data_IF_218595369557
#
_entry.id   IF_218595369557
#
_cell.length_a   1.000
_cell.length_b   1.000
_cell.length_c   1.000
_cell.angle_alpha   90.00
_cell.angle_beta   90.00
_cell.angle_gamma   90.00
#
_symmetry.space_group_name_H-M   'P 1'
#
loop_
_entity.id
_entity.type
_entity.pdbx_description
1 polymer ?
#
# COMPACT_ATOMS: atom_id res chain seq x y z
N UNK A 1 22.07 32.80 -39.80
CA UNK A 1 22.79 31.61 -39.98
C UNK A 1 22.58 30.65 -38.79
N UNK A 2 21.34 30.63 -38.62
CA UNK A 2 20.99 28.49 -37.81
C UNK A 2 20.52 27.78 -38.05
N UNK A 3 20.84 27.93 -39.60
CA UNK A 3 19.98 26.37 -39.82
C UNK A 3 20.83 25.32 -40.54
N UNK A 4 22.65 25.48 -39.78
CA UNK A 4 23.27 24.52 -40.35
C UNK A 4 24.26 24.28 -39.01
N UNK A 5 23.14 24.22 -37.78
CA UNK A 5 23.40 23.70 -36.62
C UNK A 5 23.47 21.63 -36.68
N UNK A 6 24.43 21.16 -36.63
CA UNK A 6 24.20 19.44 -36.72
C UNK A 6 22.97 19.31 -35.78
N UNK A 7 22.55 19.67 -34.85
CA UNK A 7 21.43 19.52 -33.72
C UNK A 7 20.57 19.69 -34.46
N UNK A 8 20.20 21.01 -35.11
CA UNK A 8 18.54 21.42 -35.76
C UNK A 8 18.42 20.69 -37.06
N UNK A 9 19.40 20.00 -37.80
CA UNK A 9 19.25 19.44 -38.75
C UNK A 9 18.83 17.93 -38.65
N UNK A 10 19.42 17.64 -37.78
CA UNK A 10 18.85 15.66 -37.12
C UNK A 10 17.42 16.26 -36.56
N UNK A 11 17.34 17.20 -35.64
CA UNK A 11 15.99 17.39 -35.75
C UNK A 11 14.56 17.49 -37.06
N UNK A 12 15.02 18.10 -37.58
CA UNK A 12 14.25 18.48 -38.96
C UNK A 12 14.25 16.90 -39.50
N UNK A 13 15.10 16.48 -39.88
CA UNK A 13 15.17 15.24 -40.53
C UNK A 13 14.48 13.93 -39.63
N UNK A 14 14.74 14.46 -38.51
CA UNK A 14 13.32 13.31 -37.70
C UNK A 14 11.92 14.09 -37.53
N UNK A 15 11.46 14.97 -37.80
CA UNK A 15 10.42 15.67 -38.65
C UNK A 15 9.59 14.81 -39.35
N UNK A 16 10.80 15.64 -40.73
CA UNK A 16 10.42 15.40 -41.82
C UNK A 16 9.92 13.32 -42.08
N UNK A 17 10.74 12.55 -41.18
CA UNK A 17 10.72 11.11 -41.35
C UNK A 17 8.96 10.98 -40.95
N UNK A 18 8.89 11.80 -39.88
CA UNK A 18 7.68 11.62 -38.95
C UNK A 18 6.28 12.18 -39.91
N UNK A 19 6.33 13.26 -40.58
CA UNK A 19 5.33 13.81 -41.54
C UNK A 19 5.23 12.61 -42.74
N UNK A 20 6.21 12.14 -43.27
CA UNK A 20 6.21 10.96 -44.58
C UNK A 20 5.32 9.94 -43.47
N UNK A 21 5.44 9.63 -43.03
CA UNK A 21 4.87 8.15 -42.31
C UNK A 21 3.46 8.66 -41.77
N UNK A 22 3.07 9.65 -41.23
CA UNK A 22 1.98 10.12 -41.36
C UNK A 22 1.15 10.69 -42.35
N UNK A 23 1.34 10.53 -43.30
CA UNK A 23 1.02 10.92 -44.85
C UNK A 23 1.02 9.99 -45.50
N UNK A 24 1.60 9.36 -45.26
CA UNK A 24 1.38 7.57 -45.60
C UNK A 24 0.64 6.43 -45.25
N UNK A 25 0.27 6.88 -43.98
CA UNK A 25 -0.92 6.44 -43.51
C UNK A 25 -1.86 7.12 -43.75
N UNK A 26 -2.28 8.14 -43.75
CA UNK A 26 -3.12 9.12 -44.16
C UNK A 26 -4.12 9.05 -45.83
N UNK A 27 -2.95 8.29 -46.35
CA UNK A 27 -2.78 7.90 -48.34
C UNK A 27 -3.69 6.72 -48.13
N UNK A 28 -3.91 5.83 -47.30
CA UNK A 28 -4.10 4.56 -47.26
C UNK A 28 -5.94 4.37 -47.39
N UNK A 29 -6.25 5.62 -46.68
CA UNK A 29 -7.96 5.49 -46.72
C UNK A 29 -8.96 5.98 -47.97
N UNK A 30 -8.47 6.34 -48.89
CA UNK A 30 -9.16 6.88 -50.01
C UNK A 30 -9.07 5.16 -51.13
N UNK A 31 -9.23 4.29 -51.45
CA UNK A 31 -9.48 3.82 -52.70
C UNK A 31 -10.17 2.33 -52.30
N UNK A 32 -11.06 1.80 -52.29
CA UNK A 32 -11.85 0.30 -52.40
C UNK A 32 -11.37 -0.42 -51.73
N UNK A 33 -12.28 -1.33 -51.52
CA UNK A 33 -12.38 -2.04 -50.50
C UNK A 33 -11.76 -3.65 -51.12
N UNK A 34 -10.64 -4.31 -49.57
CA UNK A 34 -10.51 -5.42 -49.14
C UNK A 34 -9.69 -5.56 -48.07
N UNK A 35 -10.08 -6.44 -46.97
CA UNK A 35 -9.70 -6.36 -45.49
C UNK A 35 -8.19 -7.29 -45.64
N UNK A 36 -6.87 -6.16 -45.53
CA UNK A 36 -5.51 -6.81 -45.84
C UNK A 36 -5.20 -6.93 -44.31
N UNK A 37 -5.01 -7.62 -43.48
CA UNK A 37 -4.52 -7.56 -42.18
C UNK A 37 -3.19 -7.39 -42.29
N UNK A 38 -2.96 -6.12 -42.45
CA UNK A 38 -1.39 -5.80 -41.75
C UNK A 38 -1.18 -5.46 -40.09
N UNK A 39 -0.48 -6.95 -39.62
CA UNK A 39 -0.42 -6.92 -38.51
C UNK A 39 0.66 -5.61 -38.03
N UNK A 40 0.43 -4.47 -36.89
CA UNK A 40 1.25 -3.26 -36.48
C UNK A 40 2.46 -4.45 -35.76
N UNK A 41 3.41 -4.93 -36.06
CA UNK A 41 4.35 -5.67 -35.37
C UNK A 41 5.06 -4.19 -33.88
N UNK A 42 4.04 -4.32 -33.09
CA UNK A 42 4.37 -3.65 -31.39
C UNK A 42 5.57 -4.39 -31.00
N UNK A 43 6.81 -3.66 -31.18
CA UNK A 43 8.14 -3.66 -30.65
C UNK A 43 7.83 -4.74 -29.52
N UNK A 44 8.30 -5.32 -29.19
CA UNK A 44 8.32 -6.36 -28.31
C UNK A 44 10.06 -5.71 -27.48
N UNK A 45 9.69 -5.37 -26.45
CA UNK A 45 11.11 -4.93 -25.31
C UNK A 45 10.41 -5.30 -23.70
N UNK A 46 9.95 -6.65 -23.50
CA UNK A 46 10.22 -6.90 -22.15
C UNK A 46 9.58 -8.47 -22.30
N UNK A 47 9.78 -9.15 -23.00
CA UNK A 47 9.63 -10.82 -23.09
C UNK A 47 10.96 -11.67 -23.15
N UNK A 48 11.52 -11.05 -22.64
CA UNK A 48 13.28 -12.09 -22.56
C UNK A 48 14.11 -12.36 -21.31
N UNK A 49 12.78 -12.54 -20.28
CA UNK A 49 13.30 -13.66 -18.88
C UNK A 49 12.05 -14.68 -18.95
N UNK A 50 12.33 -16.34 -18.86
CA UNK A 50 10.94 -17.02 -19.10
C UNK A 50 11.15 -17.92 -19.82
N UNK A 51 11.89 -18.36 -20.71
CA UNK A 51 11.48 -19.37 -21.70
C UNK A 51 12.81 -19.95 -21.84
N UNK A 52 13.83 -20.77 -20.71
CA UNK A 52 14.49 -21.91 -21.40
C UNK A 52 13.90 -23.34 -20.28
N UNK A 53 14.35 -24.37 -21.42
CA UNK A 53 13.59 -25.40 -20.21
C UNK A 53 12.14 -26.06 -20.57
N UNK A 54 12.05 -26.63 -21.76
CA UNK A 54 11.94 -27.84 -22.25
C UNK A 54 11.14 -28.04 -23.27
N UNK A 55 12.03 -29.31 -24.46
CA UNK A 55 11.48 -29.62 -26.04
C UNK A 55 10.50 -30.77 -25.89
N UNK A 56 9.50 -30.96 -26.11
CA UNK A 56 8.73 -32.79 -26.14
C UNK A 56 9.14 -33.65 -27.25
N UNK A 57 8.92 -34.52 -27.04
CA UNK A 57 9.38 -35.75 -27.74
C UNK A 57 7.68 -36.58 -27.54
N UNK A 58 6.91 -36.95 -28.77
CA UNK A 58 5.87 -37.95 -28.99
C UNK A 58 6.45 -38.80 -28.96
N UNK A 59 4.64 -39.72 -28.96
CA UNK A 59 4.53 -41.35 -28.88
C UNK A 59 4.44 -41.41 -27.76
N UNK A 60 3.05 -42.55 -27.59
CA UNK A 60 2.10 -43.01 -28.49
C UNK A 60 0.69 -43.49 -27.77
N UNK A 61 -0.40 -43.51 -28.74
CA UNK A 61 -1.31 -44.15 -28.09
C UNK A 61 -1.63 -45.76 -27.49
N UNK A 62 -2.49 -45.38 -26.48
CA UNK A 62 -3.32 -46.69 -26.46
C UNK A 62 -4.33 -46.29 -25.16
N UNK A 63 -5.58 -46.38 -24.99
CA UNK A 63 -6.24 -47.15 -24.29
C UNK A 63 -6.21 -48.41 -23.18
N UNK A 64 -6.61 -48.78 -22.05
CA UNK A 64 -7.59 -49.66 -21.64
C UNK A 64 -8.37 -48.98 -20.40
N UNK A 65 -9.11 -49.40 -20.37
CA UNK A 65 -10.75 -49.98 -19.31
C UNK A 65 -10.39 -50.54 -18.02
N UNK A 66 -11.03 -50.54 -16.77
CA UNK A 66 -10.69 -50.58 -15.22
C UNK A 66 -10.65 -51.96 -14.80
N UNK A 67 -9.85 -52.11 -14.08
CA UNK A 67 -9.84 -52.87 -12.76
C UNK A 67 -8.74 -52.73 -11.37
N UNK A 68 -9.74 -52.22 -10.27
CA UNK A 68 -10.04 -52.79 -9.10
C UNK A 68 -8.74 -53.37 -8.21
N UNK A 69 -8.45 -52.24 -6.97
CA UNK A 69 -7.89 -52.63 -5.60
C UNK A 69 -6.14 -51.79 -5.09
N UNK A 70 -6.44 -51.58 -4.23
CA UNK A 70 -6.16 -51.48 -2.78
C UNK A 70 -6.52 -50.44 -1.78
N UNK A 71 -6.55 -50.76 -0.79
CA UNK A 71 -6.88 -49.61 0.21
C UNK A 71 -6.11 -49.51 1.12
N UNK A 72 -6.06 -47.48 1.11
CA UNK A 72 -5.48 -47.09 2.05
C UNK A 72 -6.82 -46.27 3.02
N UNK A 73 -7.04 -47.17 4.00
CA UNK A 73 -7.61 -46.75 5.17
C UNK A 73 -7.47 -45.42 5.55
N UNK A 74 -9.08 -44.75 6.13
CA UNK A 74 -9.41 -43.76 6.69
C UNK A 74 -8.82 -43.73 8.04
N UNK A 75 -8.12 -42.45 8.77
CA UNK A 75 -8.52 -41.71 9.59
C UNK A 75 -9.43 -40.60 9.47
N UNK A 76 -10.37 -40.61 10.15
CA UNK A 76 -11.22 -39.07 10.10
C UNK A 76 -10.48 -38.19 11.08
N UNK A 77 -9.28 -37.72 11.02
CA UNK A 77 -8.83 -36.45 11.39
C UNK A 77 -9.46 -35.24 11.24
N UNK A 78 -9.68 -34.46 11.63
CA UNK A 78 -10.92 -33.54 11.54
C UNK A 78 -11.15 -33.02 9.85
N UNK A 79 -12.19 -32.95 9.45
CA UNK A 79 -12.80 -32.51 8.46
C UNK A 79 -12.98 -31.04 8.38
N UNK A 80 -11.72 -30.32 8.69
CA UNK A 80 -11.23 -28.59 8.78
C UNK A 80 -11.56 -28.13 7.47
N UNK A 81 -12.54 -27.14 7.11
CA UNK A 81 -12.70 -26.86 5.62
C UNK A 81 -11.12 -25.96 5.46
N UNK A 82 -10.24 -26.27 4.48
CA UNK A 82 -9.04 -25.83 4.06
C UNK A 82 -9.34 -24.24 3.58
N UNK A 83 -9.46 -23.27 4.70
CA UNK A 83 -9.65 -21.96 4.63
C UNK A 83 -8.46 -21.24 4.13
N UNK A 84 -7.56 -21.20 4.29
CA UNK A 84 -6.25 -20.87 3.76
C UNK A 84 -6.37 -20.88 1.67
N UNK A 85 -6.87 -22.21 1.55
CA UNK A 85 -6.36 -22.62 -0.22
C UNK A 85 -7.72 -22.08 -0.81
N UNK A 86 -9.07 -21.82 -0.13
CA UNK A 86 -10.20 -21.13 -0.89
C UNK A 86 -10.06 -19.69 -0.82
N UNK A 87 -9.24 -19.26 -0.02
CA UNK A 87 -8.91 -17.73 0.17
C UNK A 87 -8.01 -17.33 -1.30
N UNK A 88 -6.86 -18.15 -0.83
CA UNK A 88 -6.08 -18.12 -2.31
C UNK A 88 -6.66 -17.97 -3.46
N UNK A 89 -7.66 -19.10 -3.95
CA UNK A 89 -8.23 -19.23 -5.06
C UNK A 89 -9.26 -18.20 -5.45
N UNK A 90 -9.80 -17.52 -4.40
CA UNK A 90 -10.60 -16.58 -4.90
C UNK A 90 -9.91 -14.98 -4.95
N UNK A 91 -8.85 -15.17 -4.66
CA UNK A 91 -8.14 -14.17 -4.44
C UNK A 91 -7.74 -13.96 -5.96
N UNK A 92 -6.83 -15.07 -6.51
CA UNK A 92 -6.82 -15.26 -7.67
C UNK A 92 -7.64 -15.22 -8.76
N UNK A 93 -8.85 -15.76 -8.90
CA UNK A 93 -10.10 -15.67 -9.27
C UNK A 93 -10.51 -14.05 -9.55
N UNK A 94 -10.47 -12.83 -8.27
CA UNK A 94 -10.27 -11.92 -8.57
C UNK A 94 -8.99 -11.20 -9.13
N UNK A 95 -7.91 -11.52 -9.00
CA UNK A 95 -7.10 -10.78 -9.64
C UNK A 95 -6.87 -11.10 -11.18
N UNK A 96 -7.35 -12.39 -11.61
CA UNK A 96 -7.36 -12.65 -13.06
C UNK A 96 -8.91 -11.99 -13.75
N UNK A 97 -9.94 -11.70 -13.02
CA UNK A 97 -11.20 -11.50 -13.78
C UNK A 97 -10.49 -10.11 -14.85
N UNK A 98 -11.25 -9.83 -15.55
CA UNK A 98 -11.50 -9.24 -16.54
C UNK A 98 -12.91 -7.89 -16.55
N UNK A 99 -14.29 -8.50 -15.98
CA UNK A 99 -15.49 -7.93 -15.68
C UNK A 99 -15.46 -7.39 -13.88
N UNK A 100 -16.16 -6.10 -14.16
CA UNK A 100 -16.11 -5.59 -12.77
C UNK A 100 -17.04 -6.37 -11.96
N UNK A 101 -18.21 -6.91 -12.38
CA UNK A 101 -19.59 -7.01 -11.80
C UNK A 101 -18.85 -8.61 -11.11
N UNK A 102 -18.02 -8.94 -11.84
CA UNK A 102 -17.47 -10.53 -11.42
C UNK A 102 -16.45 -10.45 -10.22
N UNK A 103 -15.82 -9.51 -10.53
CA UNK A 103 -14.44 -8.86 -9.11
C UNK A 103 -15.42 -8.66 -8.38
N UNK A 104 -16.77 -7.87 -8.21
CA UNK A 104 -17.65 -7.64 -7.03
C UNK A 104 -18.09 -8.84 -6.69
N UNK A 105 -18.28 -9.60 -7.10
CA UNK A 105 -18.67 -10.92 -6.81
C UNK A 105 -17.90 -11.73 -6.41
N UNK A 106 -16.63 -11.95 -6.63
CA UNK A 106 -15.96 -12.26 -5.98
C UNK A 106 -15.28 -11.77 -4.69
N UNK A 107 -15.60 -10.76 -4.41
CA UNK A 107 -15.28 -10.13 -3.13
C UNK A 107 -16.47 -10.12 -1.93
N UNK A 108 -17.36 -10.78 -2.59
CA UNK A 108 -18.55 -11.02 -2.03
C UNK A 108 -18.71 -12.30 -1.71
N UNK A 109 -18.23 -12.95 -2.40
CA UNK A 109 -17.68 -14.53 -2.18
C UNK A 109 -16.45 -14.92 -0.80
N UNK A 110 -15.43 -13.71 -1.14
CA UNK A 110 -14.11 -13.68 -0.30
C UNK A 110 -15.12 -13.38 1.14
N UNK A 111 -16.01 -12.06 1.47
CA UNK A 111 -16.57 -11.60 2.38
C UNK A 111 -17.25 -13.16 2.95
N UNK A 112 -18.11 -13.68 2.33
CA UNK A 112 -18.80 -14.96 2.99
C UNK A 112 -17.85 -15.85 3.68
N UNK A 113 -17.15 -16.22 3.30
CA UNK A 113 -16.01 -17.28 3.49
C UNK A 113 -15.15 -16.55 5.05
N UNK A 114 -14.63 -15.65 4.68
CA UNK A 114 -14.68 -14.45 6.08
C UNK A 114 -15.54 -14.65 7.17
N UNK A 115 -16.68 -14.99 7.26
CA UNK A 115 -17.58 -14.69 7.85
C UNK A 115 -18.08 -16.00 8.45
N UNK A 116 -17.75 -17.15 7.64
CA UNK A 116 -17.55 -18.38 7.94
C UNK A 116 -16.10 -18.94 9.01
N UNK A 117 -15.21 -18.54 8.52
CA UNK A 117 -14.16 -18.67 8.94
C UNK A 117 -14.08 -18.09 10.39
N UNK A 118 -14.81 -17.13 10.62
CA UNK A 118 -14.68 -16.34 12.24
C UNK A 118 -15.87 -17.06 12.76
N UNK A 119 -16.75 -17.32 12.53
CA UNK A 119 -18.02 -18.37 13.07
C UNK A 119 -17.62 -20.00 13.50
N UNK A 120 -16.45 -20.17 12.91
CA UNK A 120 -15.91 -22.05 13.01
C UNK A 120 -15.16 -21.51 14.36
N UNK A 121 -14.03 -20.32 14.00
CA UNK A 121 -13.09 -20.31 15.11
C UNK A 121 -13.94 -20.23 16.54
N UNK A 122 -15.19 -19.54 16.97
CA UNK A 122 -15.39 -19.54 18.02
C UNK A 122 -16.35 -20.22 18.39
N UNK A 123 -16.85 -21.34 17.86
CA UNK A 123 -17.49 -22.67 18.14
C UNK A 123 -16.42 -23.77 18.61
N UNK A 124 -15.10 -23.55 18.16
CA UNK A 124 -13.91 -24.15 18.73
C UNK A 124 -13.59 -23.98 20.15
N UNK A 125 -13.32 -22.35 20.21
CA UNK A 125 -13.24 -21.95 21.38
C UNK A 125 -14.13 -21.71 22.51
N UNK A 126 -15.45 -22.00 22.14
CA UNK A 126 -16.18 -21.83 23.26
C UNK A 126 -16.41 -23.66 23.41
N UNK A 127 -16.15 -24.49 23.00
CA UNK A 127 -15.75 -26.37 23.50
C UNK A 127 -14.62 -26.43 24.20
N UNK A 128 -13.30 -25.29 24.31
CA UNK A 128 -12.25 -26.25 25.45
C UNK A 128 -12.57 -25.59 26.54
N UNK A 129 -13.72 -24.82 27.39
CA UNK A 129 -13.91 -23.98 28.11
C UNK A 129 -15.15 -25.45 29.38
N UNK A 130 -14.96 -26.85 28.75
CA UNK A 130 -16.15 -27.45 29.87
C UNK A 130 -15.22 -28.37 29.69
N UNK A 131 -14.25 -28.63 31.00
CA UNK A 131 -13.48 -29.72 31.39
C UNK A 131 -12.98 -29.66 33.26
N UNK A 132 -13.44 -30.49 33.93
CA UNK A 132 -13.34 -30.13 35.49
C UNK A 132 -14.13 -29.54 36.38
N UNK A 133 -15.16 -30.13 37.01
CA UNK A 133 -15.50 -29.46 38.45
C UNK A 133 -14.64 -30.60 39.00
N UNK A 134 -13.48 -29.65 40.15
CA UNK A 134 -13.27 -30.22 41.25
C UNK A 134 -12.82 -29.09 42.42
N UNK A 135 -13.95 -28.87 43.54
CA UNK A 135 -13.16 -27.88 44.47
C UNK A 135 -12.16 -28.24 45.27
N UNK A 136 -11.30 -27.80 45.80
CA UNK A 136 -11.43 -27.06 47.37
C UNK A 136 -11.19 -25.50 47.59
N UNK A 137 -12.03 -25.23 48.48
CA UNK A 137 -11.81 -24.51 49.67
C UNK A 137 -10.28 -23.50 49.92
N UNK A 138 -10.54 -22.10 49.89
CA UNK A 138 -9.72 -21.37 50.79
C UNK A 138 -8.17 -21.96 51.18
N UNK A 139 -7.11 -20.73 50.96
CA UNK A 139 -6.82 -19.69 52.13
C UNK A 139 -5.47 -18.89 51.63
N UNK A 140 -5.77 -17.36 51.83
CA UNK A 140 -3.99 -16.90 51.67
C UNK A 140 -4.02 -15.66 50.47
N UNK A 141 -4.51 -14.80 50.69
CA UNK A 141 -3.83 -13.49 51.44
C UNK A 141 -2.67 -12.93 50.64
N UNK A 142 -3.10 -11.64 49.61
CA UNK A 142 -2.21 -10.97 49.08
C UNK A 142 -1.26 -9.92 48.66
N UNK A 143 -1.22 -8.80 47.57
CA UNK A 143 -0.27 -8.21 47.14
C UNK A 143 0.09 -8.33 45.61
N UNK A 144 -0.09 -8.07 44.47
CA UNK A 144 -0.34 -6.59 44.21
C UNK A 144 0.72 -5.83 43.76
N UNK A 145 0.76 -5.15 42.79
CA UNK A 145 1.56 -4.43 41.53
C UNK A 145 1.66 -5.50 40.28
N UNK A 146 1.55 -5.31 38.95
CA UNK A 146 1.80 -3.92 38.14
C UNK A 146 0.80 -3.75 37.33
N UNK A 147 -0.09 -2.70 37.11
CA UNK A 147 0.36 -1.24 36.60
C UNK A 147 -0.52 -1.05 35.47
N UNK A 148 -1.32 -0.90 35.04
CA UNK A 148 -1.67 -0.46 33.48
C UNK A 148 -1.66 1.33 33.68
N UNK A 149 -1.16 1.62 32.84
CA UNK A 149 -1.26 3.07 32.40
C UNK A 149 -2.41 3.17 30.87
N UNK A 150 -3.11 3.60 31.35
CA UNK A 150 -4.28 3.77 30.17
C UNK A 150 -4.16 5.32 30.11
N UNK A 151 -4.28 5.94 29.06
CA UNK A 151 -4.10 7.70 28.50
C UNK A 151 -5.68 8.00 28.89
N UNK A 152 -5.20 9.17 29.21
CA UNK A 152 -6.08 10.19 29.51
C UNK A 152 -5.84 11.25 28.69
N UNK A 153 -5.88 12.54 28.12
CA UNK A 153 -7.21 12.85 27.95
C UNK A 153 -6.83 14.31 27.50
N UNK A 154 -8.24 14.60 26.34
CA UNK A 154 -8.09 15.78 25.65
C UNK A 154 -9.76 15.74 25.04
N UNK A 155 -10.88 16.57 25.69
CA UNK A 155 -11.89 17.07 25.51
C UNK A 155 -13.07 16.84 26.51
N UNK A 156 -13.10 18.59 26.76
CA UNK A 156 -13.72 19.29 28.33
C UNK A 156 -15.41 19.39 27.31
N UNK A 157 -16.37 18.94 27.28
CA UNK A 157 -17.51 19.92 27.28
C UNK A 157 -18.63 19.32 28.80
N UNK A 158 -19.71 20.24 29.37
CA UNK A 158 -19.81 20.36 30.60
C UNK A 158 -20.97 19.56 30.77
N UNK A 159 -21.51 18.73 32.03
CA UNK A 159 -22.11 18.11 32.59
C UNK A 159 -23.43 18.74 33.66
N UNK A 160 -25.04 18.23 32.92
CA UNK A 160 -25.91 18.09 33.86
C UNK A 160 -27.07 19.13 34.29
N UNK A 161 -28.20 19.08 33.75
CA UNK A 161 -29.31 19.32 35.16
C UNK A 161 -30.56 18.20 35.12
N UNK A 162 -30.20 17.66 36.32
CA UNK A 162 -31.52 17.36 36.85
C UNK A 162 -33.41 16.89 35.89
N UNK A 163 -34.04 15.96 35.88
CA UNK A 163 -34.59 15.40 37.46
C UNK A 163 -35.03 14.18 37.49
N UNK A 164 -35.69 13.72 38.67
CA UNK A 164 -36.26 12.64 39.25
C UNK A 164 -37.62 12.30 38.40
N UNK A 165 -38.19 11.21 38.54
CA UNK A 165 -39.56 10.85 38.97
C UNK A 165 -39.33 9.27 38.66
N UNK A 166 -39.77 8.62 39.96
CA UNK A 166 -40.71 7.17 39.73
C UNK A 166 -42.30 6.82 39.97
N UNK A 167 -42.69 6.18 39.15
CA UNK A 167 -44.09 5.17 39.16
C UNK A 167 -44.52 4.26 38.19
N UNK A 168 -43.88 2.88 38.54
CA UNK A 168 -45.35 1.90 39.19
C UNK A 168 -46.10 1.71 38.10
N UNK A 169 -45.99 0.73 37.62
CA UNK A 169 -46.94 -0.41 37.12
C UNK A 169 -46.69 -1.53 36.93
N UNK A 170 -47.45 -2.46 37.61
CA UNK A 170 -47.20 -3.91 37.67
C UNK A 170 -48.28 -4.99 37.48
N UNK A 171 -47.82 -5.82 36.96
CA UNK A 171 -48.48 -7.10 36.50
C UNK A 171 -49.55 -7.31 35.31
N UNK A 172 -49.55 -9.02 35.16
CA UNK A 172 -49.25 -9.53 34.80
C UNK A 172 -49.25 -10.40 33.71
N UNK A 173 -48.51 -11.92 33.28
CA UNK A 173 -49.47 -13.26 32.55
C UNK A 173 -48.19 -14.04 32.13
N UNK A 174 -47.90 -14.93 32.60
CA UNK A 174 -47.80 -15.96 32.09
C UNK A 174 -48.45 -17.02 31.66
N UNK A 175 -47.98 -17.82 30.28
CA UNK A 175 -48.10 -19.29 30.53
C UNK A 175 -46.56 -19.71 30.55
N UNK A 176 -46.56 -20.51 31.49
CA UNK A 176 -45.17 -21.69 31.49
C UNK A 176 -45.75 -22.77 30.63
N UNK A 177 -45.30 -23.23 29.67
CA UNK A 177 -45.22 -24.57 28.92
C UNK A 177 -43.85 -25.52 29.01
N UNK A 178 -43.45 -26.11 29.69
CA UNK A 178 -42.28 -27.22 30.08
C UNK A 178 -42.61 -28.23 28.51
N UNK A 179 -41.42 -28.30 27.83
CA UNK A 179 -40.88 -29.70 27.65
C UNK A 179 -39.22 -29.36 26.63
N UNK A 180 -38.21 -29.72 27.63
CA UNK A 180 -37.20 -30.52 26.91
C UNK A 180 -37.30 -30.70 25.62
N UNK A 181 -36.46 -29.76 25.74
CA UNK A 181 -35.70 -30.15 24.08
C UNK A 181 -33.86 -29.20 25.00
N UNK A 182 -32.77 -30.59 25.13
CA UNK A 182 -31.55 -29.63 25.31
C UNK A 182 -30.79 -28.89 23.90
N UNK A 183 -31.48 -27.82 24.08
CA UNK A 183 -30.76 -27.07 22.76
C UNK A 183 -29.65 -26.12 23.83
N UNK A 184 -28.43 -25.97 23.65
CA UNK A 184 -27.18 -25.56 24.17
C UNK A 184 -27.63 -23.66 23.08
N UNK A 185 -28.36 -23.15 24.17
CA UNK A 185 -28.46 -21.94 23.28
C UNK A 185 -27.48 -21.15 23.76
N UNK A 186 -25.88 -20.98 23.22
CA UNK A 186 -25.43 -20.40 22.90
C UNK A 186 -25.76 -19.18 22.04
N UNK A 187 -25.59 -17.86 22.33
CA UNK A 187 -26.29 -16.70 21.18
C UNK A 187 -24.89 -16.88 20.27
N UNK A 188 -24.17 -17.45 19.13
CA UNK A 188 -23.75 -17.23 18.62
C UNK A 188 -24.04 -15.71 17.30
N UNK A 189 -23.33 -14.62 18.25
CA UNK A 189 -23.45 -13.11 18.25
C UNK A 189 -22.78 -13.52 16.64
N UNK A 190 -23.20 -12.95 15.37
CA UNK A 190 -22.72 -12.74 14.38
C UNK A 190 -21.49 -11.59 14.23
N UNK A 191 -20.10 -11.89 14.03
CA UNK A 191 -19.36 -11.35 13.68
C UNK A 191 -19.40 -10.02 13.58
N UNK A 192 -18.92 -9.26 14.33
CA UNK A 192 -18.73 -7.72 14.42
C UNK A 192 -18.07 -7.22 13.16
N UNK A 193 -18.83 -6.36 12.74
CA UNK A 193 -17.70 -5.45 11.37
C UNK A 193 -16.66 -5.43 11.76
N UNK A 194 -16.08 -5.14 12.15
CA UNK A 194 -14.59 -4.64 12.84
C UNK A 194 -13.80 -6.09 12.87
N UNK A 195 -14.30 -7.01 12.83
CA UNK A 195 -13.31 -8.62 13.10
C UNK A 195 -13.56 -8.54 12.00
N UNK A 196 -14.26 -8.79 11.12
CA UNK A 196 -14.68 -9.05 9.40
C UNK A 196 -13.76 -8.23 8.73
N UNK A 197 -13.49 -7.10 8.91
CA UNK A 197 -12.50 -5.63 8.69
C UNK A 197 -10.80 -6.42 8.77
N UNK A 198 -10.79 -6.20 9.83
CA UNK A 198 -9.58 -6.90 10.62
C UNK A 198 -8.90 -8.48 9.49
N UNK A 199 -10.31 -9.32 9.88
CA UNK A 199 -9.67 -10.57 8.91
C UNK A 199 -9.02 -10.36 7.23
N UNK A 200 -10.02 -9.76 7.12
CA UNK A 200 -9.40 -8.92 5.67
C UNK A 200 -8.77 -8.53 5.32
N UNK A 201 -7.85 -7.61 6.33
CA UNK A 201 -6.82 -6.78 6.54
C UNK A 201 -5.31 -8.17 6.48
N UNK A 202 -6.05 -9.03 7.27
CA UNK A 202 -5.02 -9.98 7.36
C UNK A 202 -4.47 -10.61 6.27
N UNK A 203 -5.93 -10.88 5.55
CA UNK A 203 -5.76 -11.93 4.38
C UNK A 203 -5.01 -11.19 3.02
N UNK A 204 -5.34 -9.68 3.71
CA UNK A 204 -4.27 -9.11 2.32
C UNK A 204 -3.28 -9.33 2.87
N UNK A 205 -2.82 -8.97 3.67
CA UNK A 205 -1.28 -8.87 4.01
C UNK A 205 -0.91 -10.05 3.59
N UNK A 206 -1.41 -11.26 3.94
CA UNK A 206 -0.93 -12.63 3.56
C UNK A 206 -0.66 -13.35 2.14
N UNK A 207 -1.58 -12.64 1.16
CA UNK A 207 -1.11 -13.14 -0.15
C UNK A 207 -1.58 -11.92 -0.95
N UNK A 208 -0.85 -10.90 -0.29
CA UNK A 208 -0.40 -9.84 -1.29
C UNK A 208 -1.03 -9.77 -3.11
N UNK A 209 -2.01 -9.70 -3.41
CA UNK A 209 -2.59 -9.43 -4.55
C UNK A 209 -1.95 -8.35 -5.32
N UNK A 210 -0.78 -8.74 -5.86
CA UNK A 210 -0.37 -7.34 -6.68
C UNK A 210 -1.02 -6.04 -7.54
N UNK A 211 -2.45 -6.41 -7.93
CA UNK A 211 -3.13 -5.43 -8.85
C UNK A 211 -4.89 -5.30 -8.18
N UNK A 212 -4.41 -4.96 -6.59
CA UNK A 212 -5.70 -4.84 -5.74
C UNK A 212 -6.30 -3.13 -5.72
N UNK A 213 -5.35 -2.22 -5.85
CA UNK A 213 -6.23 -1.26 -6.04
C UNK A 213 -5.97 -0.75 -7.50
N UNK A 214 -5.60 -1.48 -8.32
CA UNK A 214 -6.15 -1.04 -9.90
C UNK A 214 -7.44 -1.62 -9.60
N UNK A 215 -7.49 -2.64 -9.61
CA UNK A 215 -9.35 -4.04 -9.52
C UNK A 215 -10.00 -2.84 -8.99
N UNK A 216 -9.67 -2.42 -7.40
CA UNK A 216 -10.89 -1.80 -7.00
C UNK A 216 -11.24 -0.20 -7.37
N UNK A 217 -10.35 0.51 -8.09
CA UNK A 217 -10.62 1.71 -9.00
C UNK A 217 -10.79 0.73 -10.01
N UNK A 218 -11.07 -0.14 -10.43
CA UNK A 218 -11.70 -0.52 -11.93
C UNK A 218 -13.33 -0.79 -10.94
N UNK A 219 -13.39 -1.53 -10.15
CA UNK A 219 -14.77 -1.44 -9.57
C UNK A 219 -15.83 -0.20 -9.68
N UNK A 220 -14.54 0.52 -8.79
CA UNK A 220 -15.37 2.23 -8.59
C UNK A 220 -15.44 2.78 -9.39
N UNK A 221 -15.01 2.77 -10.46
CA UNK A 221 -15.06 3.70 -11.63
C UNK A 221 -15.96 2.92 -12.76
N UNK A 222 -16.31 1.76 -12.68
CA UNK A 222 -17.47 0.54 -13.86
C UNK A 222 -18.79 0.26 -13.05
N UNK A 223 -19.19 -0.08 -11.81
CA UNK A 223 -19.68 -0.18 -11.22
C UNK A 223 -20.74 0.92 -10.45
N UNK A 224 -22.14 1.20 -11.05
CA UNK A 224 -22.83 2.58 -10.40
C UNK A 224 -22.95 2.40 -8.88
N UNK A 225 -23.08 3.30 -8.26
CA UNK A 225 -23.24 3.68 -7.02
C UNK A 225 -24.41 3.40 -6.15
N UNK A 226 -25.53 3.27 -7.34
CA UNK A 226 -26.87 2.09 -6.59
C UNK A 226 -26.51 0.95 -6.07
N UNK A 227 -25.72 0.18 -6.93
CA UNK A 227 -25.18 -1.20 -6.55
C UNK A 227 -24.16 -1.16 -5.39
N UNK A 228 -23.08 -0.69 -5.38
CA UNK A 228 -21.65 -0.05 -4.29
C UNK A 228 -22.78 0.26 -3.00
N UNK A 229 -23.95 0.57 -3.04
CA UNK A 229 -24.42 1.33 -2.17
C UNK A 229 -25.79 0.40 -1.27
N UNK A 230 -26.39 -0.33 -1.95
CA UNK A 230 -27.94 -1.39 -1.85
C UNK A 230 -27.74 -2.50 -1.59
N UNK A 231 -26.45 -3.12 -2.31
CA UNK A 231 -25.89 -4.82 -2.80
C UNK A 231 -25.10 -5.11 -1.22
N UNK A 232 -25.26 -6.19 -1.28
CA UNK A 232 -23.92 -7.30 0.08
C UNK A 232 -22.70 -7.44 -0.84
N UNK A 233 -22.71 -7.29 -1.88
CA UNK A 233 -21.38 -7.25 -2.98
C UNK A 233 -20.71 -5.93 -2.79
N UNK A 234 -21.89 -4.95 -2.09
CA UNK A 234 -21.31 -3.32 -2.03
C UNK A 234 -20.81 -3.21 -0.69
N UNK A 235 -21.60 -3.66 0.02
CA UNK A 235 -20.89 -3.55 1.79
C UNK A 235 -19.47 -4.61 1.57
N UNK A 236 -19.55 -5.91 1.12
CA UNK A 236 -17.81 -6.53 0.95
C UNK A 236 -17.34 -5.80 0.40
N UNK A 237 -16.95 -4.95 -0.70
CA UNK A 237 -16.25 -3.95 -1.59
C UNK A 237 -16.05 -2.45 -0.55
N UNK A 238 -17.01 -2.25 -0.04
CA UNK A 238 -16.31 -1.44 1.40
C UNK A 238 -15.87 -1.61 2.14
N UNK A 239 -15.89 -3.13 2.73
CA UNK A 239 -15.09 -3.58 3.73
C UNK A 239 -13.49 -3.94 3.26
N UNK A 240 -13.75 -4.57 2.27
CA UNK A 240 -12.21 -5.12 1.55
C UNK A 240 -11.68 -3.62 1.55
N UNK A 241 -12.50 -2.30 0.99
CA UNK A 241 -11.71 -1.08 0.59
C UNK A 241 -10.72 -0.80 1.96
N UNK A 242 -11.84 -0.57 3.25
CA UNK A 242 -11.11 -0.08 4.12
C UNK A 242 -10.37 -0.81 4.52
N UNK A 243 -10.13 -2.47 4.42
CA UNK A 243 -9.13 -3.13 5.01
C UNK A 243 -8.20 -2.75 4.28
N UNK A 244 -8.16 -2.37 3.15
CA UNK A 244 -7.12 -2.61 2.15
C UNK A 244 -6.39 -1.03 2.25
N UNK A 245 -7.11 0.26 2.15
CA UNK A 245 -6.67 1.85 2.59
C UNK A 245 -5.89 1.97 4.25
N UNK A 246 -6.27 0.95 5.32
CA UNK A 246 -5.59 0.29 7.04
C UNK A 246 -4.16 0.31 6.56
N UNK A 247 -4.33 -1.00 5.54
CA UNK A 247 -2.62 -1.78 5.25
C UNK A 247 -1.95 -1.00 4.97
N UNK A 248 -2.19 -0.08 3.79
CA UNK A 248 -1.63 1.11 2.67
C UNK A 248 -1.01 1.96 3.93
N UNK A 249 -2.10 2.32 4.70
CA UNK A 249 -1.40 3.54 5.61
C UNK A 249 -0.36 2.76 6.80
N UNK A 250 -1.20 1.93 7.18
CA UNK A 250 0.31 1.24 8.39
C UNK A 250 1.52 0.62 7.58
N UNK A 251 1.24 0.27 6.13
CA UNK A 251 2.51 0.32 5.52
C UNK A 251 3.42 1.37 5.22
N UNK A 252 3.20 2.46 4.83
CA UNK A 252 3.38 3.64 4.40
C UNK A 252 4.10 4.41 5.61
N UNK A 253 3.23 4.67 6.59
CA UNK A 253 3.59 4.72 8.40
C UNK A 253 5.00 4.34 8.62
N UNK A 254 4.88 3.11 8.85
CA UNK A 254 6.25 2.18 8.76
C UNK A 254 7.29 2.28 8.29
N UNK A 255 7.13 3.09 6.58
CA UNK A 255 7.85 2.82 5.64
C UNK A 255 9.06 4.55 6.13
N UNK A 256 7.89 5.39 6.53
CA UNK A 256 8.43 6.82 7.11
C UNK A 256 9.39 6.42 8.63
N UNK A 257 8.68 5.92 9.27
CA UNK A 257 9.55 5.36 10.67
C UNK A 257 11.01 5.01 10.09
N UNK A 258 10.66 3.64 9.40
CA UNK A 258 11.99 2.83 8.89
C UNK A 258 13.43 4.29 8.34
N UNK A 259 12.30 5.01 7.74
CA UNK A 259 13.05 5.68 6.27
C UNK A 259 14.05 7.00 7.28
N UNK A 260 12.95 7.30 8.66
CA UNK A 260 13.78 8.60 9.31
C UNK A 260 14.90 7.56 10.26
N UNK A 261 14.99 6.50 10.70
CA UNK A 261 15.69 5.58 11.43
C UNK A 261 16.91 5.67 10.92
N UNK A 262 16.60 5.09 9.70
CA UNK A 262 17.99 5.20 8.26
C UNK A 262 18.76 6.32 8.68
N UNK A 263 18.01 7.51 8.47
CA UNK A 263 18.65 9.05 8.34
C UNK A 263 19.72 9.24 9.20
N UNK A 264 18.60 9.18 10.74
CA UNK A 264 18.69 9.20 12.13
C UNK A 264 20.41 8.74 12.27
N UNK A 265 20.49 7.84 11.68
CA UNK A 265 21.54 7.01 12.28
C UNK A 265 22.72 7.41 11.38
N UNK A 266 22.72 7.76 10.09
CA UNK A 266 23.64 7.69 8.88
C UNK A 266 24.26 9.66 9.61
N UNK A 267 23.19 10.35 10.22
CA UNK A 267 23.76 11.71 10.68
C UNK A 267 24.32 11.58 11.93
N UNK A 268 24.34 10.47 12.66
CA UNK A 268 24.90 10.10 13.86
C UNK A 268 26.25 9.41 13.39
N UNK A 269 26.48 8.59 13.13
CA UNK A 269 27.56 8.27 12.52
C UNK A 269 28.67 9.48 11.73
N UNK A 270 28.24 10.36 11.13
CA UNK A 270 28.93 11.63 10.67
C UNK A 270 29.11 12.56 11.89
N UNK A 271 28.62 12.68 13.55
CA UNK A 271 29.13 13.44 14.16
C UNK A 271 29.64 12.49 14.84
N UNK A 272 29.75 11.09 15.28
CA UNK A 272 31.01 10.13 15.77
C UNK A 272 32.25 10.32 14.85
N UNK A 273 32.55 10.45 13.77
CA UNK A 273 33.50 10.77 12.74
C UNK A 273 34.15 11.99 13.09
N UNK A 274 33.37 13.48 13.68
CA UNK A 274 33.80 14.58 13.63
C UNK A 274 34.37 14.17 15.15
N UNK A 275 34.43 13.84 16.12
CA UNK A 275 34.59 13.58 17.36
C UNK A 275 36.14 12.99 17.67
N UNK A 276 36.03 11.98 16.90
CA UNK A 276 37.38 11.14 16.78
C UNK A 276 38.53 11.78 15.77
N UNK A 277 38.36 13.00 15.10
CA UNK A 277 39.09 13.67 14.52
C UNK A 277 40.00 14.77 15.29
N UNK A 278 39.60 14.88 16.85
CA UNK A 278 40.20 15.75 18.06
C UNK A 278 41.15 15.24 19.06
N UNK A 279 41.86 13.91 18.54
CA UNK A 279 42.97 13.75 19.09
C UNK A 279 44.24 13.35 18.24
N UNK A 280 44.53 14.43 18.24
CA UNK A 280 45.92 14.22 17.66
C UNK A 280 46.87 12.92 17.80
N UNK A 281 47.18 12.17 17.32
CA UNK A 281 48.32 10.83 17.02
C UNK A 281 49.03 11.34 15.62
N UNK A 282 50.04 11.93 15.60
CA UNK A 282 50.90 12.49 14.07
C UNK A 282 51.55 10.81 13.76
N UNK A 283 50.91 9.90 13.13
CA UNK A 283 51.87 8.93 12.67
C UNK A 283 50.85 8.17 11.74
N UNK A 284 51.78 8.17 10.84
CA UNK A 284 51.05 7.56 9.68
C UNK A 284 50.17 7.31 8.52
N UNK A 285 50.62 9.16 7.39
CA UNK A 285 50.13 8.52 6.05
C UNK A 285 49.25 7.21 5.56
N UNK A 286 48.17 6.99 5.47
CA UNK A 286 47.33 5.94 4.55
C UNK A 286 45.93 6.55 4.81
N UNK A 287 45.34 8.21 4.34
CA UNK A 287 43.99 8.71 4.77
C UNK A 287 43.13 8.23 3.44
N UNK A 288 43.80 8.17 1.51
CA UNK A 288 43.05 8.40 1.05
C UNK A 288 41.97 7.64 0.56
N UNK A 289 42.09 6.62 1.22
CA UNK A 289 41.27 5.11 1.18
C UNK A 289 40.05 5.14 2.20
N UNK A 290 39.96 5.74 2.99
CA UNK A 290 38.56 5.97 4.21
C UNK A 290 37.52 7.14 3.90
N UNK A 291 38.23 8.45 3.31
CA UNK A 291 37.62 9.27 2.78
C UNK A 291 36.68 8.66 1.53
N UNK A 292 37.11 8.08 0.43
CA UNK A 292 35.68 7.28 -1.01
C UNK A 292 35.50 6.28 0.08
N UNK A 293 35.15 5.54 1.27
CA UNK A 293 34.82 4.48 1.75
C UNK A 293 33.85 4.96 3.09
N UNK A 294 34.07 6.18 3.05
CA UNK A 294 32.79 6.99 3.92
C UNK A 294 31.62 7.39 2.93
N UNK A 295 31.97 8.33 1.87
CA UNK A 295 31.08 8.36 0.97
C UNK A 295 30.08 7.45 0.64
N UNK A 296 31.21 6.36 -0.14
CA UNK A 296 30.62 4.95 -0.57
C UNK A 296 29.19 4.66 0.67
N UNK A 297 29.34 4.85 1.95
CA UNK A 297 28.79 4.12 3.21
C UNK A 297 27.56 4.80 3.65
N UNK A 298 28.40 6.41 3.54
CA UNK A 298 26.82 7.50 3.72
C UNK A 298 25.87 7.21 2.31
N UNK A 299 26.31 7.06 0.80
CA UNK A 299 25.40 6.89 -0.25
C UNK A 299 24.54 5.79 -0.04
N UNK A 300 24.97 4.64 1.12
CA UNK A 300 24.07 3.48 0.74
C UNK A 300 22.70 3.42 1.73
N UNK A 301 23.20 3.88 2.93
CA UNK A 301 21.72 3.89 3.64
C UNK A 301 20.64 4.82 3.23
N UNK A 302 21.16 6.29 2.98
CA UNK A 302 19.99 7.26 2.22
C UNK A 302 20.10 6.78 0.73
N UNK A 303 20.39 5.70 -0.24
CA UNK A 303 19.79 5.23 -1.09
C UNK A 303 19.22 4.36 -0.81
N UNK A 304 19.19 3.30 0.25
CA UNK A 304 18.16 2.68 0.97
C UNK A 304 17.02 3.26 1.30
N UNK A 305 16.91 4.87 1.88
CA UNK A 305 15.63 5.12 2.16
C UNK A 305 15.24 6.31 1.25
N UNK A 306 15.86 6.20 -0.20
CA UNK A 306 15.11 7.28 -1.22
C UNK A 306 13.96 6.89 -1.49
N UNK A 307 14.22 5.18 -1.79
CA UNK A 307 12.94 4.81 -2.25
C UNK A 307 11.79 4.94 -1.07
N UNK A 308 12.15 4.41 0.35
CA UNK A 308 10.52 5.09 1.04
C UNK A 308 10.22 5.82 1.10
N UNK A 309 10.77 7.53 0.92
CA UNK A 309 10.46 8.31 0.56
C UNK A 309 9.98 8.94 -0.56
N UNK A 310 10.25 8.03 -1.68
CA UNK A 310 9.40 8.63 -3.31
C UNK A 310 7.80 7.83 -2.88
N UNK A 311 8.00 6.92 -2.47
CA UNK A 311 6.88 6.11 -2.12
C UNK A 311 5.64 6.51 -1.57
N UNK A 312 6.02 6.90 -0.31
CA UNK A 312 4.93 7.17 0.52
C UNK A 312 4.82 8.79 0.28
N UNK A 313 5.83 9.47 -0.30
CA UNK A 313 5.01 11.41 -0.91
C UNK A 313 4.80 10.87 -1.71
N UNK A 314 4.28 10.15 -2.18
CA UNK A 314 3.90 9.91 -3.82
C UNK A 314 2.28 9.78 -3.57
N UNK A 315 2.27 8.56 -1.67
CA UNK A 315 0.66 8.33 -1.25
C UNK A 315 0.13 9.15 -0.29
N UNK A 316 1.01 10.95 -0.38
CA UNK A 316 0.58 11.74 0.17
C UNK A 316 0.93 12.33 1.40
N UNK A 317 1.78 11.13 2.22
CA UNK A 317 2.26 11.42 3.51
C UNK A 317 3.31 12.98 3.85
N UNK A 318 2.63 13.90 3.95
CA UNK A 318 2.84 15.09 4.15
C UNK A 318 4.69 15.36 4.53
N UNK A 319 4.87 14.16 5.78
CA UNK A 319 6.50 14.28 6.44
C UNK A 319 7.18 13.43 5.08
N UNK A 320 6.86 13.07 4.42
CA UNK A 320 7.74 11.85 3.23
C UNK A 320 7.85 13.08 2.36
N UNK A 321 6.76 14.06 2.14
CA UNK A 321 6.55 15.24 0.77
C UNK A 321 8.21 16.15 1.40
N UNK A 322 7.63 16.78 2.87
CA UNK A 322 9.16 17.64 3.25
C UNK A 322 10.58 16.52 2.89
N UNK A 323 10.82 15.95 3.62
CA UNK A 323 11.80 14.72 3.44
C UNK A 323 12.23 14.93 2.03
N UNK A 324 11.74 14.13 1.17
CA UNK A 324 11.58 14.27 -0.34
C UNK A 324 12.30 16.15 -0.72
N UNK A 325 11.67 16.93 -0.51
CA UNK A 325 12.15 18.08 -0.76
C UNK A 325 13.28 18.59 -0.06
N UNK A 326 13.50 18.19 1.06
CA UNK A 326 14.92 18.31 1.71
C UNK A 326 15.89 17.69 0.88
N UNK A 327 15.82 16.03 1.00
CA UNK A 327 16.49 15.47 0.17
C UNK A 327 16.81 15.73 -1.36
N UNK A 328 15.73 16.66 -1.91
CA UNK A 328 16.39 17.01 -3.90
C UNK A 328 16.97 18.46 -3.48
N UNK A 329 17.28 19.26 -2.03
CA UNK A 329 18.20 20.53 -1.41
C UNK A 329 19.76 19.95 -1.38
N UNK A 330 19.55 18.94 -0.42
CA UNK A 330 20.52 18.40 0.02
C UNK A 330 21.43 17.36 -0.56
N UNK A 331 20.92 16.29 -1.31
CA UNK A 331 21.75 15.43 -2.03
C UNK A 331 20.93 14.74 -3.19
N UNK A 332 20.83 15.76 -4.48
CA UNK A 332 19.81 15.58 -5.18
C UNK A 332 20.92 14.26 -6.08
N UNK A 333 21.92 14.14 -6.43
CA UNK A 333 22.71 12.89 -7.15
C UNK A 333 22.07 11.58 -7.28
N UNK A 334 21.93 11.41 -6.01
CA UNK A 334 21.17 10.25 -5.55
C UNK A 334 19.50 10.06 -6.07
N UNK A 335 18.95 11.26 -5.70
CA UNK A 335 17.11 11.13 -6.60
C UNK A 335 17.30 11.11 -7.56
N UNK A 336 16.22 10.29 -8.04
CA UNK A 336 15.35 10.29 -9.73
C UNK A 336 14.58 11.65 -9.88
N UNK A 337 14.23 11.97 -10.74
CA UNK A 337 13.43 13.30 -10.90
C UNK A 337 12.00 12.45 -11.08
N UNK A 338 11.24 12.90 -9.92
CA UNK A 338 9.76 12.25 -9.32
C UNK A 338 9.24 13.48 -9.48
N UNK A 339 7.59 14.08 -9.43
CA UNK A 339 6.47 14.42 -9.43
C UNK A 339 5.83 13.57 -8.75
N UNK A 340 5.03 14.41 -8.10
CA UNK A 340 3.46 13.57 -7.77
C UNK A 340 2.99 13.05 -9.09
N UNK A 341 2.41 11.98 -9.33
CA UNK A 341 1.64 11.65 -10.14
C UNK A 341 0.47 12.55 -10.88
N UNK A 342 0.71 12.75 -12.19
CA UNK A 342 -0.36 13.16 -12.93
C UNK A 342 -0.73 14.63 -12.66
N UNK A 343 0.43 15.39 -11.73
CA UNK A 343 0.77 17.00 -11.68
C UNK A 343 1.64 17.42 -13.44
N UNK A 344 0.90 18.52 -13.58
CA UNK A 344 0.84 19.22 -14.85
C UNK A 344 2.33 19.57 -14.70
N UNK A 345 3.70 19.46 -15.55
CA UNK A 345 5.08 20.29 -15.79
C UNK A 345 4.90 21.33 -15.27
N UNK A 346 3.83 22.37 -16.14
CA UNK A 346 3.75 23.67 -15.50
C UNK A 346 3.73 23.90 -14.19
N UNK A 347 3.21 23.11 -13.17
CA UNK A 347 2.69 23.16 -11.79
C UNK A 347 3.95 22.81 -11.21
N UNK A 348 4.97 22.13 -11.86
CA UNK A 348 5.92 21.67 -11.15
C UNK A 348 7.12 22.66 -11.60
N UNK A 349 7.40 22.61 -12.67
CA UNK A 349 8.85 22.90 -13.85
C UNK A 349 8.64 25.08 -14.00
N UNK A 350 8.90 26.05 -13.17
CA UNK A 350 8.14 27.40 -12.98
C UNK A 350 9.94 27.10 -13.94
N UNK A 351 9.03 28.55 -15.31
CA UNK A 351 9.97 28.81 -15.83
C UNK A 351 10.89 30.16 -15.06
N UNK A 352 10.39 31.15 -14.89
CA UNK A 352 11.03 31.98 -14.01
C UNK A 352 12.35 31.30 -12.98
N UNK A 353 12.00 29.93 -12.44
CA UNK A 353 13.28 29.73 -11.71
C UNK A 353 13.92 28.75 -12.67
N UNK A 354 13.80 27.84 -13.79
CA UNK A 354 14.58 27.17 -14.50
C UNK A 354 15.33 28.19 -15.27
N UNK A 355 15.07 29.54 -15.68
CA UNK A 355 15.53 30.82 -16.22
C UNK A 355 16.86 31.27 -15.57
N UNK A 356 16.49 31.25 -13.96
CA UNK A 356 17.37 32.01 -13.16
C UNK A 356 18.53 31.16 -13.04
N UNK A 357 19.76 31.32 -14.34
CA UNK A 357 20.90 31.09 -13.71
C UNK A 357 22.23 31.75 -12.54
N UNK A 358 21.52 31.35 -11.11
CA UNK A 358 22.48 31.88 -10.34
C UNK A 358 23.97 31.21 -11.08
N UNK A 359 24.84 31.74 -10.70
CA UNK A 359 25.94 31.19 -11.21
C UNK A 359 26.66 30.06 -10.46
N UNK A 360 26.02 29.55 -9.32
CA UNK A 360 26.29 28.46 -8.40
C UNK A 360 25.86 27.02 -8.87
N UNK A 361 27.05 26.40 -9.66
CA UNK A 361 26.84 25.02 -9.66
C UNK A 361 26.31 23.81 -8.94
N UNK A 362 26.17 24.01 -7.70
CA UNK A 362 24.88 23.21 -6.55
C UNK A 362 23.54 23.29 -6.60
N UNK A 363 23.35 24.21 -7.64
CA UNK A 363 21.59 24.45 -7.28
C UNK A 363 21.48 24.07 -8.76
N UNK A 364 20.90 22.56 -9.43
CA UNK A 364 20.19 22.44 -10.51
C UNK A 364 18.67 23.20 -10.45
N UNK A 365 18.38 24.01 -11.11
CA UNK A 365 17.12 24.37 -10.85
C UNK A 365 15.99 23.50 -11.44
N UNK A 366 16.48 22.54 -11.67
CA UNK A 366 14.90 21.30 -11.93
C UNK A 366 15.26 20.55 -10.24
N UNK A 367 16.32 20.54 -9.59
CA UNK A 367 15.98 19.96 -8.23
C UNK A 367 15.48 20.99 -7.40
N UNK A 368 15.29 22.33 -7.55
CA UNK A 368 14.86 23.01 -6.93
C UNK A 368 13.63 23.41 -7.19
N UNK A 369 12.91 23.04 -8.35
CA UNK A 369 11.89 23.21 -8.84
C UNK A 369 10.74 21.69 -8.28
N UNK A 370 11.68 20.81 -7.88
CA UNK A 370 10.92 19.51 -7.25
C UNK A 370 11.02 19.44 -6.08
N UNK A 371 11.94 20.26 -5.32
CA UNK A 371 11.86 20.74 -4.02
C UNK A 371 10.56 21.75 -3.61
N UNK A 372 10.58 22.48 -4.48
CA UNK A 372 9.78 23.44 -4.39
C UNK A 372 8.44 22.53 -3.92
N UNK A 373 7.91 21.98 -4.98
CA UNK A 373 6.92 20.78 -5.19
C UNK A 373 6.44 20.35 -4.81
N UNK A 374 7.40 19.77 -4.16
CA UNK A 374 7.15 18.12 -2.77
C UNK A 374 6.99 19.23 -1.60
N UNK A 375 7.89 20.23 -1.14
CA UNK A 375 7.40 21.11 0.20
C UNK A 375 6.10 21.92 0.09
N UNK A 376 5.48 22.21 -1.27
CA UNK A 376 4.17 22.51 -1.46
C UNK A 376 3.06 21.91 -1.11
N UNK A 377 3.40 20.71 -1.24
CA UNK A 377 2.14 19.30 -1.10
C UNK A 377 2.33 19.22 0.36
N UNK A 378 3.68 19.17 1.13
CA UNK A 378 3.63 18.62 2.49
C UNK A 378 3.04 19.99 3.02
N UNK A 379 3.16 21.02 2.87
CA UNK A 379 2.38 22.32 3.44
C UNK A 379 1.22 22.18 3.51
N UNK A 380 0.25 21.47 2.38
CA UNK A 380 -1.03 21.68 1.81
C UNK A 380 -1.89 20.35 2.74
N UNK A 381 -0.32 19.76 3.15
CA UNK A 381 -1.04 18.13 3.67
C UNK A 381 -1.01 18.63 5.39
N UNK A 382 -0.69 19.42 5.79
CA UNK A 382 -0.53 20.40 6.74
C UNK A 382 0.57 19.78 7.86
N UNK A 383 1.78 20.20 7.05
CA UNK A 383 2.90 19.64 7.76
C UNK A 383 2.94 21.29 8.05
N UNK A 384 3.30 21.70 9.49
CA UNK A 384 3.49 22.93 9.72
C UNK A 384 5.12 23.73 9.46
N UNK A 385 6.45 22.80 9.60
CA UNK A 385 7.71 22.72 9.25
C UNK A 385 7.78 23.55 7.65
N UNK A 386 6.64 22.58 7.05
CA UNK A 386 6.63 22.64 5.24
C UNK A 386 6.34 24.44 5.21
N UNK A 387 4.80 24.90 6.10
CA UNK A 387 4.26 25.82 6.15
C UNK A 387 5.38 27.09 6.50
N UNK A 388 6.30 26.88 7.24
CA UNK A 388 6.68 28.00 7.81
C UNK A 388 7.78 28.04 7.08
N UNK A 389 8.45 26.73 6.53
CA UNK A 389 9.62 27.13 5.36
C UNK A 389 9.40 28.19 4.41
N UNK A 390 8.01 27.34 3.75
CA UNK A 390 7.65 28.75 2.69
C UNK A 390 7.03 30.04 2.90
N UNK A 391 6.72 29.92 4.29
CA UNK A 391 6.64 31.52 4.73
C UNK A 391 7.89 32.34 4.99
N UNK A 392 8.44 31.93 5.26
CA UNK A 392 10.10 32.43 5.46
C UNK A 392 10.81 32.92 4.36
N UNK A 393 10.63 31.96 3.07
CA UNK A 393 10.81 32.28 1.89
C UNK A 393 10.44 33.59 0.86
N UNK A 394 8.89 33.62 0.94
CA UNK A 394 8.36 34.34 0.78
C UNK A 394 8.43 35.83 1.56
N UNK A 395 8.99 35.95 2.61
CA UNK A 395 9.08 37.44 3.34
C UNK A 395 10.62 37.72 2.78
N UNK A 396 11.48 36.54 2.67
CA UNK A 396 12.61 37.05 1.67
C UNK A 396 12.50 37.61 0.55
N UNK A 397 11.76 36.59 -0.48
CA UNK A 397 11.64 37.35 -1.64
C UNK A 397 10.51 38.40 -1.89
N UNK A 398 9.74 39.11 -0.49
CA UNK A 398 9.33 40.52 -0.27
C UNK A 398 10.26 41.75 0.01
N UNK A 399 11.62 41.20 0.56
CA UNK A 399 12.63 42.37 1.09
C UNK A 399 13.69 42.32 -0.04
N UNK A 400 13.83 41.78 -1.13
CA UNK A 400 15.09 41.51 -2.17
C UNK A 400 13.81 42.09 -3.48
#
# INVERSE_FOLDING_TARGET
MYLNQPRIQRQMERRARLERFLAECASTDDENGSPMSQKLRRSRSADAILLSVHKPTEQDLRTPTPTQSSPLQDTPDSFDFAYDTAFRQLMERFSRQSNPYTKLKALQDLRSLVISSLSTGNDCRANEGVDTFAEPSFAGAENGRLHRNSLSEGSKLPQSVHSQNPNQNRTPYSPMWGSVASSSTFPTYPPSEAEIILSMRDLIQTIQPKTLFRDLQFISAFVPSEILNKTHSGTAFLQFGLAAFALKDDVCTSMVEIADTIVSHELSKRQQRHHHHHHNDPQFNNHSNQHAAAAFNQSHGLEDAKWMWIHTAREGNPVAQRELAILYLTHPEILPRVTLPLTMPRDTFKAEMMYRRDGDSKSDPQSMCLALHWMQLSAVGGDELAKNRLKEREEFDLIA
#
